data_IF_437071858109
#
_entry.id   IF_437071858109
#
_cell.length_a   1.000
_cell.length_b   1.000
_cell.length_c   1.000
_cell.angle_alpha   90.00
_cell.angle_beta   90.00
_cell.angle_gamma   90.00
#
_symmetry.space_group_name_H-M   'P 1'
#
loop_
_entity.id
_entity.type
_entity.pdbx_description
1 polymer ?
#
# COMPACT_ATOMS: atom_id res chain seq x y z
N UNK A 1 -18.40 -31.26 -18.88
CA UNK A 1 -17.00 -30.78 -18.04
C UNK A 1 -17.42 -29.39 -17.46
N UNK A 2 -17.17 -30.14 -15.58
CA UNK A 2 -17.53 -28.90 -14.89
C UNK A 2 -16.50 -27.76 -15.24
N UNK A 3 -16.97 -26.84 -15.42
CA UNK A 3 -16.63 -25.31 -15.47
C UNK A 3 -16.31 -25.02 -14.17
N UNK A 4 -15.02 -25.07 -14.15
CA UNK A 4 -14.62 -25.04 -12.65
C UNK A 4 -15.00 -23.59 -11.59
N UNK A 5 -15.60 -24.43 -10.48
CA UNK A 5 -14.99 -23.63 -8.93
C UNK A 5 -13.60 -23.17 -8.82
N UNK A 6 -12.28 -23.12 -10.49
CA UNK A 6 -11.49 -22.66 -9.90
C UNK A 6 -11.00 -21.27 -10.88
N UNK A 7 -11.90 -20.95 -11.33
CA UNK A 7 -11.61 -19.56 -12.06
C UNK A 7 -11.92 -18.62 -11.70
N UNK A 8 -10.67 -17.45 -11.04
CA UNK A 8 -11.20 -16.64 -9.91
C UNK A 8 -11.12 -15.58 -10.86
N UNK A 9 -11.86 -14.27 -10.99
CA UNK A 9 -11.73 -13.13 -11.73
C UNK A 9 -11.28 -11.93 -10.59
N UNK A 10 -10.51 -11.18 -10.71
CA UNK A 10 -9.74 -10.25 -10.06
C UNK A 10 -9.88 -8.71 -10.52
N UNK A 11 -10.69 -7.91 -10.43
CA UNK A 11 -11.12 -6.83 -10.93
C UNK A 11 -9.82 -5.74 -10.28
N UNK A 12 -8.89 -5.43 -11.05
CA UNK A 12 -8.04 -4.13 -10.44
C UNK A 12 -6.77 -4.96 -10.48
N UNK A 13 -6.01 -3.92 -10.59
CA UNK A 13 -4.36 -4.32 -11.45
C UNK A 13 -3.39 -3.55 -10.46
N UNK A 14 -4.00 -3.48 -9.05
CA UNK A 14 -3.15 -3.19 -8.32
C UNK A 14 -1.99 -4.10 -7.48
N UNK A 15 -1.40 -3.81 -6.43
CA UNK A 15 -0.48 -4.52 -5.60
C UNK A 15 -1.33 -5.61 -4.60
N UNK A 16 -2.48 -5.80 -4.38
CA UNK A 16 -3.25 -6.57 -3.41
C UNK A 16 -3.74 -7.30 -4.56
N UNK A 17 -4.35 -7.06 -5.85
CA UNK A 17 -4.81 -7.85 -7.23
C UNK A 17 -3.63 -8.83 -7.59
N UNK A 18 -2.32 -8.44 -7.67
CA UNK A 18 -1.35 -9.03 -8.37
C UNK A 18 -0.80 -10.09 -7.05
N UNK A 19 -0.67 -9.57 -5.80
CA UNK A 19 -0.24 -10.67 -5.47
C UNK A 19 -1.27 -11.48 -4.95
N UNK A 20 -2.38 -11.36 -4.79
CA UNK A 20 -3.60 -12.10 -4.33
C UNK A 20 -3.58 -13.67 -6.10
N UNK A 21 -3.46 -12.98 -7.24
CA UNK A 21 -3.34 -13.44 -8.30
C UNK A 21 -2.79 -14.50 -8.17
N UNK A 22 -0.92 -14.21 -7.96
CA UNK A 22 0.16 -15.11 -7.42
C UNK A 22 0.02 -16.14 -6.78
N UNK A 23 -0.72 -15.66 -5.15
CA UNK A 23 -0.94 -16.78 -4.60
C UNK A 23 -2.00 -17.80 -5.03
N UNK A 24 -3.15 -17.58 -5.95
CA UNK A 24 -4.09 -18.31 -5.99
C UNK A 24 -4.03 -19.02 -7.05
N UNK A 25 -2.81 -18.46 -7.96
CA UNK A 25 -2.59 -19.59 -9.13
C UNK A 25 -1.31 -20.19 -8.47
N UNK A 26 -0.92 -20.21 -7.62
CA UNK A 26 0.00 -21.39 -6.86
C UNK A 26 -0.58 -22.29 -6.47
N UNK A 27 -2.05 -21.62 -5.60
CA UNK A 27 -2.99 -23.07 -4.92
C UNK A 27 -3.63 -23.66 -6.54
N UNK A 28 -3.48 -23.35 -7.27
CA UNK A 28 -3.89 -24.05 -8.49
C UNK A 28 -5.50 -23.64 -9.17
N UNK A 29 -5.47 -22.22 -9.19
CA UNK A 29 -6.52 -21.26 -9.47
C UNK A 29 -6.19 -21.20 -10.90
N UNK A 30 -7.28 -20.92 -11.67
CA UNK A 30 -6.65 -20.22 -13.03
C UNK A 30 -7.39 -18.98 -12.36
N UNK A 31 -6.34 -17.62 -12.59
CA UNK A 31 -6.95 -16.72 -12.33
C UNK A 31 -6.68 -15.60 -13.92
N UNK A 32 -7.93 -14.47 -13.53
CA UNK A 32 -7.42 -13.59 -14.55
C UNK A 32 -8.02 -12.11 -14.08
N UNK A 33 -6.60 -11.35 -14.47
CA UNK A 33 -7.04 -9.49 -13.61
C UNK A 33 -7.62 -9.17 -14.50
N UNK A 34 -8.49 -8.41 -14.51
CA UNK A 34 -9.53 -7.44 -15.25
C UNK A 34 -8.61 -5.71 -14.67
N UNK A 35 -8.13 -5.51 -15.45
CA UNK A 35 -7.33 -4.33 -15.28
C UNK A 35 -7.96 -2.87 -16.28
N UNK A 36 -8.18 -1.99 -16.46
CA UNK A 36 -9.12 -0.83 -16.87
C UNK A 36 -7.65 0.36 -17.76
N UNK A 37 -6.83 0.47 -16.79
CA UNK A 37 -5.46 0.77 -17.59
C UNK A 37 -4.16 0.09 -17.80
N UNK A 38 -3.40 0.08 -16.49
CA UNK A 38 -1.81 -0.98 -16.98
C UNK A 38 -1.60 -0.74 -15.43
N UNK A 39 -0.86 -2.03 -15.40
CA UNK A 39 -0.50 -2.38 -13.71
C UNK A 39 0.26 -1.78 -12.91
N UNK A 40 -0.58 -1.24 -12.00
CA UNK A 40 0.24 -0.87 -10.90
C UNK A 40 0.53 0.89 -11.46
N UNK A 41 -0.57 1.60 -12.68
CA UNK A 41 -0.38 2.58 -12.78
C UNK A 41 -1.63 3.45 -12.14
N UNK A 42 -1.65 3.77 -10.84
CA UNK A 42 -2.36 4.40 -9.76
C UNK A 42 -1.34 4.06 -8.67
N UNK A 43 -2.24 4.14 -7.57
CA UNK A 43 -1.72 4.50 -5.81
C UNK A 43 -0.32 3.28 -5.91
N UNK A 44 -0.42 2.45 -6.36
CA UNK A 44 0.57 0.81 -5.76
C UNK A 44 1.50 1.61 -6.81
N UNK A 45 1.77 1.87 -7.91
CA UNK A 45 3.30 2.31 -8.55
C UNK A 45 3.79 3.45 -8.42
N UNK A 46 2.99 4.04 -7.56
CA UNK A 46 3.58 5.70 -7.31
C UNK A 46 4.04 5.88 -5.74
N UNK A 47 3.62 4.91 -5.20
CA UNK A 47 3.65 4.64 -3.40
C UNK A 47 5.55 4.83 -3.63
N UNK A 48 5.64 5.37 -2.36
CA UNK A 48 7.23 5.94 -1.72
C UNK A 48 7.48 3.81 -1.27
N UNK A 49 6.82 3.43 -1.02
CA UNK A 49 7.00 1.90 -1.33
C UNK A 49 7.53 1.63 0.47
N UNK A 50 7.23 2.41 1.60
CA UNK A 50 8.16 2.39 3.13
C UNK A 50 7.14 1.32 4.06
N UNK A 51 7.74 0.32 4.33
CA UNK A 51 7.40 -1.06 5.11
C UNK A 51 7.89 -0.62 6.48
N UNK A 52 6.80 0.04 7.34
CA UNK A 52 7.04 0.51 8.57
C UNK A 52 5.66 0.29 9.09
N UNK A 53 5.80 -1.15 10.31
CA UNK A 53 4.68 -1.61 10.85
C UNK A 53 4.17 -0.98 12.41
N UNK A 54 5.38 0.40 12.77
CA UNK A 54 5.14 0.75 13.90
C UNK A 54 4.85 2.39 13.85
N UNK A 55 4.93 2.71 12.87
CA UNK A 55 4.41 4.33 12.74
C UNK A 55 2.93 4.34 11.94
N UNK A 56 2.41 5.41 11.53
CA UNK A 56 1.19 5.56 10.74
C UNK A 56 -0.08 5.55 11.37
N UNK A 57 -0.79 5.97 10.22
CA UNK A 57 -2.30 5.94 10.67
C UNK A 57 -2.88 4.51 10.66
N UNK A 58 -3.32 4.48 12.18
CA UNK A 58 -4.36 3.11 11.75
C UNK A 58 -3.40 2.36 13.13
N UNK A 59 -2.63 2.86 13.38
CA UNK A 59 -1.01 2.19 14.70
C UNK A 59 -1.55 2.52 15.99
N UNK A 60 -1.28 2.13 17.37
CA UNK A 60 -0.95 0.62 17.18
C UNK A 60 -2.03 -0.32 17.15
N UNK A 61 -3.27 0.07 17.88
CA UNK A 61 -4.26 -0.49 17.63
C UNK A 61 -5.29 -0.61 16.81
N UNK A 62 -6.35 -1.78 16.29
CA UNK A 62 -6.03 -2.91 16.22
C UNK A 62 -4.86 -3.41 15.53
N UNK A 63 -4.21 -2.86 14.65
CA UNK A 63 -3.77 -3.57 13.43
C UNK A 63 -2.37 -3.50 13.48
N UNK A 64 -1.67 -3.63 14.79
CA UNK A 64 -0.19 -4.22 14.80
C UNK A 64 0.18 -5.26 14.43
N UNK A 65 -0.66 -6.59 15.22
CA UNK A 65 -0.38 -7.64 14.51
C UNK A 65 0.14 -8.32 13.14
N UNK A 66 -1.39 -7.29 12.49
CA UNK A 66 -1.24 -7.60 10.79
C UNK A 66 0.07 -6.89 10.58
N UNK A 67 0.12 -5.70 10.59
CA UNK A 67 1.16 -5.05 9.94
C UNK A 67 2.36 -5.64 10.37
N UNK A 68 3.21 -6.04 11.62
CA UNK A 68 3.97 -7.02 12.07
C UNK A 68 4.29 -8.46 10.88
N UNK A 69 3.07 -8.98 10.87
CA UNK A 69 3.15 -10.18 10.26
C UNK A 69 3.15 -9.91 8.43
N UNK A 70 2.72 -8.49 7.96
CA UNK A 70 2.85 -7.92 6.70
C UNK A 70 4.19 -7.87 6.49
N UNK A 71 5.13 -7.38 7.14
CA UNK A 71 6.62 -6.98 7.36
C UNK A 71 7.61 -8.05 7.39
N UNK A 72 6.73 -9.02 8.21
CA UNK A 72 7.58 -10.03 8.02
C UNK A 72 7.80 -11.01 6.75
N UNK A 73 6.49 -10.88 6.03
CA UNK A 73 6.29 -11.71 4.84
C UNK A 73 6.64 -10.58 3.67
N UNK A 74 6.70 -9.59 3.66
CA UNK A 74 7.71 -9.14 2.20
C UNK A 74 8.68 -9.59 2.19
N UNK A 75 9.53 -9.32 3.33
CA UNK A 75 11.24 -10.23 3.17
C UNK A 75 11.48 -11.50 2.30
N UNK A 76 10.09 -12.58 2.95
CA UNK A 76 10.64 -13.79 2.22
C UNK A 76 10.22 -13.62 1.03
N UNK A 77 8.58 -13.21 0.42
CA UNK A 77 8.22 -12.68 -1.01
C UNK A 77 9.05 -12.40 -1.82
N UNK A 78 9.62 -11.17 -1.28
CA UNK A 78 10.27 -10.11 -1.68
C UNK A 78 11.62 -11.63 -2.56
N UNK A 79 12.36 -12.33 -2.04
CA UNK A 79 13.72 -13.63 -2.04
C UNK A 79 12.68 -14.30 -3.27
N UNK A 80 11.32 -15.04 -2.96
CA UNK A 80 10.80 -15.66 -3.54
C UNK A 80 10.45 -15.31 -5.13
N UNK A 81 9.89 -14.12 -5.02
CA UNK A 81 9.58 -13.60 -6.72
C UNK A 81 10.99 -13.33 -6.89
N UNK A 82 12.11 -12.48 -6.32
CA UNK A 82 13.61 -12.63 -6.94
C UNK A 82 14.02 -14.10 -8.15
N UNK A 83 13.56 -15.24 -6.85
CA UNK A 83 14.46 -16.23 -7.50
C UNK A 83 13.75 -16.97 -8.38
N UNK A 84 11.92 -16.56 -8.59
CA UNK A 84 10.95 -16.85 -9.44
C UNK A 84 10.87 -16.18 -10.70
N UNK A 85 11.56 -14.88 -10.71
CA UNK A 85 11.51 -14.04 -11.91
C UNK A 85 12.80 -13.38 -12.36
N UNK A 86 13.77 -13.54 -11.69
CA UNK A 86 15.35 -12.34 -11.66
C UNK A 86 14.77 -10.76 -11.29
N UNK A 87 13.63 -10.67 -11.40
CA UNK A 87 13.29 -9.65 -10.66
C UNK A 87 13.68 -8.97 -9.23
N UNK A 88 14.45 -7.83 -9.15
CA UNK A 88 14.90 -7.53 -7.72
C UNK A 88 13.56 -6.21 -7.53
N UNK A 89 12.87 -6.86 -6.37
CA UNK A 89 11.94 -5.70 -5.94
C UNK A 89 12.53 -4.83 -5.25
N UNK A 90 13.31 -4.48 -4.71
CA UNK A 90 14.23 -3.26 -3.91
C UNK A 90 13.90 -3.49 -2.34
N UNK A 91 13.70 -4.72 -2.27
CA UNK A 91 13.78 -5.00 -0.12
C UNK A 91 14.78 -4.79 -0.02
N UNK A 92 14.68 -3.34 1.16
CA UNK A 92 15.66 -3.46 1.52
C UNK A 92 15.86 -2.98 3.03
N UNK A 93 16.56 -3.22 4.13
CA UNK A 93 16.22 -2.24 5.37
C UNK A 93 16.65 -0.98 5.24
N UNK A 94 15.92 -0.26 5.88
CA UNK A 94 16.17 1.70 5.81
C UNK A 94 16.07 2.11 7.11
N UNK A 95 16.60 2.41 7.80
CA UNK A 95 16.50 3.05 8.88
C UNK A 95 15.63 4.26 8.64
N UNK A 96 14.93 4.93 10.09
CA UNK A 96 14.11 6.07 9.85
C UNK A 96 14.59 6.99 10.74
N UNK A 97 14.63 8.30 10.35
CA UNK A 97 14.31 9.48 11.48
C UNK A 97 13.22 10.27 11.49
N UNK A 98 12.89 10.02 12.39
CA UNK A 98 11.21 11.35 12.32
C UNK A 98 11.29 12.32 13.42
N UNK A 99 11.92 13.48 12.37
CA UNK A 99 12.15 14.83 13.32
C UNK A 99 11.41 15.55 14.22
N UNK A 100 11.37 16.35 15.69
CA UNK A 100 11.20 17.00 15.93
C UNK A 100 11.78 18.50 16.09
N UNK A 101 11.15 19.63 16.10
CA UNK A 101 11.34 20.56 16.34
C UNK A 101 10.98 21.57 17.40
N UNK A 102 9.77 21.52 17.95
CA UNK A 102 8.94 22.26 19.32
C UNK A 102 9.19 21.24 20.18
N UNK A 103 9.05 21.55 21.75
CA UNK A 103 9.20 20.68 22.82
C UNK A 103 8.02 19.77 22.64
N UNK A 104 6.80 20.38 22.01
CA UNK A 104 5.35 19.51 22.14
C UNK A 104 5.76 18.36 21.50
N UNK A 105 6.70 18.34 20.01
CA UNK A 105 6.80 17.69 19.30
C UNK A 105 7.51 16.19 20.13
N UNK A 106 8.42 16.63 20.72
CA UNK A 106 9.62 16.32 21.56
C UNK A 106 8.71 15.36 22.60
N UNK A 107 7.93 15.64 23.24
CA UNK A 107 6.97 15.17 24.34
C UNK A 107 6.14 14.26 23.81
N UNK A 108 5.74 14.31 22.25
CA UNK A 108 4.62 13.35 21.52
C UNK A 108 5.63 11.97 21.39
N UNK A 109 6.79 12.55 20.75
CA UNK A 109 7.90 11.31 20.55
C UNK A 109 8.37 10.96 21.15
N UNK A 110 8.52 11.02 22.50
CA UNK A 110 8.89 10.39 23.38
C UNK A 110 8.28 9.49 24.00
N UNK A 111 6.95 9.91 24.17
CA UNK A 111 5.87 9.21 24.63
C UNK A 111 5.66 7.47 23.28
N UNK A 112 5.79 8.10 22.37
CA UNK A 112 5.88 7.14 20.95
C UNK A 112 6.95 6.28 21.09
N UNK A 113 8.14 6.78 21.72
CA UNK A 113 9.25 5.60 21.99
C UNK A 113 8.54 4.49 22.85
N UNK A 114 8.27 4.97 24.19
CA UNK A 114 8.09 3.79 25.60
C UNK A 114 7.11 2.87 24.94
N UNK A 115 6.19 2.88 24.05
CA UNK A 115 5.39 1.49 23.41
C UNK A 115 6.09 1.02 22.06
N UNK A 116 6.97 1.74 21.56
CA UNK A 116 8.02 1.02 20.45
C UNK A 116 8.85 0.46 20.62
N UNK A 117 9.94 0.53 22.12
CA UNK A 117 11.13 -0.01 22.31
C UNK A 117 10.66 -1.60 22.91
N UNK A 118 9.56 -1.69 23.04
CA UNK A 118 9.56 -3.25 22.92
C UNK A 118 8.70 -3.79 22.50
N UNK A 119 8.59 -3.92 20.95
CA UNK A 119 8.52 -4.46 19.90
C UNK A 119 9.29 -5.09 19.14
N UNK A 120 9.85 -6.65 19.59
CA UNK A 120 10.64 -7.04 18.68
C UNK A 120 10.85 -7.22 17.56
N UNK A 121 12.25 -7.19 17.36
CA UNK A 121 12.93 -7.10 15.42
C UNK A 121 13.20 -5.60 15.28
N UNK A 122 12.75 -4.24 16.05
CA UNK A 122 13.12 -3.29 16.16
C UNK A 122 13.92 -2.39 16.81
N UNK A 123 14.95 -1.48 16.97
CA UNK A 123 15.24 -0.84 17.77
C UNK A 123 15.04 0.86 17.80
N UNK A 124 14.15 1.32 18.40
CA UNK A 124 13.46 2.54 18.82
C UNK A 124 14.52 3.21 19.91
N UNK A 125 14.86 4.45 19.54
CA UNK A 125 15.04 5.21 20.67
C UNK A 125 14.87 6.84 19.90
N UNK A 126 14.90 7.37 21.59
CA UNK A 126 15.17 9.00 21.38
C UNK A 126 16.36 9.53 21.11
N UNK A 127 16.81 10.31 19.76
CA UNK A 127 18.19 11.00 19.97
C UNK A 127 17.95 12.44 19.76
N UNK A 128 19.22 12.93 20.26
CA UNK A 128 18.95 14.55 20.73
C UNK A 128 19.56 15.20 19.39
N UNK A 129 20.10 16.28 18.84
CA UNK A 129 20.00 17.04 17.79
C UNK A 129 21.62 17.09 17.22
N UNK A 130 22.48 16.24 18.08
CA UNK A 130 24.32 16.17 18.06
C UNK A 130 24.19 14.85 17.36
N UNK A 131 23.10 13.77 17.79
CA UNK A 131 23.38 12.47 17.62
C UNK A 131 22.69 12.33 16.26
N UNK A 132 20.94 12.84 16.10
CA UNK A 132 20.35 13.00 14.84
C UNK A 132 21.21 13.44 13.68
N UNK A 133 22.41 14.34 13.84
CA UNK A 133 23.04 14.56 13.02
C UNK A 133 24.15 13.85 12.04
N UNK A 134 24.63 12.97 13.67
CA UNK A 134 25.99 12.14 13.39
C UNK A 134 25.59 10.77 12.53
N UNK A 135 24.14 10.48 12.44
CA UNK A 135 23.40 9.53 11.66
C UNK A 135 23.10 10.31 10.43
N UNK A 136 22.15 11.58 9.92
CA UNK A 136 22.10 11.87 9.08
C UNK A 136 22.68 13.50 9.14
N UNK A 137 24.19 13.03 8.61
CA UNK A 137 24.40 15.05 8.80
C UNK A 137 23.72 15.93 7.56
N UNK A 138 22.48 15.97 7.14
CA UNK A 138 22.10 16.46 5.94
C UNK A 138 21.01 17.32 6.83
N UNK A 139 19.96 16.14 7.60
CA UNK A 139 18.87 16.75 8.52
C UNK A 139 19.25 18.59 9.28
N UNK A 140 18.13 19.18 9.13
CA UNK A 140 18.19 20.71 9.32
C UNK A 140 19.08 20.44 10.79
N UNK A 141 19.56 21.71 10.94
CA UNK A 141 20.24 22.09 12.38
C UNK A 141 19.18 22.87 13.30
N UNK A 142 18.20 23.12 12.76
CA UNK A 142 17.34 23.47 13.80
C UNK A 142 16.41 22.35 14.56
N UNK A 143 15.99 21.16 14.37
CA UNK A 143 15.69 20.63 15.09
C UNK A 143 15.96 20.63 16.45
N UNK A 144 15.01 19.68 17.26
CA UNK A 144 15.48 19.41 18.79
C UNK A 144 15.74 17.71 18.85
N UNK A 145 15.51 17.33 18.33
CA UNK A 145 16.13 15.97 18.03
C UNK A 145 15.07 15.29 17.14
N UNK A 146 15.13 13.65 17.35
CA UNK A 146 13.83 12.70 16.45
C UNK A 146 13.98 11.70 17.14
N UNK A 147 13.24 10.50 16.83
CA UNK A 147 12.82 9.31 16.86
C UNK A 147 13.89 8.46 15.55
N UNK A 148 14.15 7.68 15.85
CA UNK A 148 15.58 6.91 15.33
C UNK A 148 14.79 5.41 15.57
N UNK A 149 14.59 4.63 14.54
CA UNK A 149 14.20 3.30 14.07
C UNK A 149 15.06 2.90 13.56
N UNK A 150 15.24 1.77 14.00
CA UNK A 150 16.24 0.87 13.04
C UNK A 150 15.34 -0.38 12.72
N UNK A 151 15.53 -0.80 11.69
CA UNK A 151 15.27 -2.08 10.71
C UNK A 151 13.44 -1.85 10.26
N UNK A 152 13.11 -0.26 10.61
CA UNK A 152 12.03 -0.34 8.83
C UNK A 152 12.79 -1.02 7.69
N UNK A 153 11.82 -1.32 6.74
CA UNK A 153 12.57 -1.56 5.08
C UNK A 153 11.55 -0.74 3.98
N UNK A 154 11.94 -0.84 3.16
CA UNK A 154 11.47 -0.18 1.92
C UNK A 154 11.17 -1.16 0.83
N UNK A 155 10.46 -1.46 -0.12
CA UNK A 155 10.55 -1.70 -1.39
C UNK A 155 10.32 -0.83 -2.37
N UNK A 156 10.59 -1.46 -3.93
CA UNK A 156 10.34 -0.68 -5.15
C UNK A 156 8.83 -1.29 -5.81
N UNK A 157 7.81 -0.54 -5.20
CA UNK A 157 6.08 -1.23 -5.67
C UNK A 157 5.66 -1.56 -7.04
N UNK A 158 6.31 -0.73 -7.88
CA UNK A 158 5.89 -1.25 -8.72
C UNK A 158 6.57 -2.48 -9.20
N UNK A 159 8.41 -3.06 -8.98
CA UNK A 159 8.96 -3.77 -9.35
C UNK A 159 8.32 -4.98 -8.88
N UNK A 160 7.55 -4.70 -7.85
CA UNK A 160 7.01 -5.46 -6.92
C UNK A 160 5.73 -6.46 -7.50
N UNK A 161 4.64 -5.14 -7.96
CA UNK A 161 3.56 -5.48 -8.88
C UNK A 161 4.24 -6.43 -9.96
N UNK A 162 5.38 -6.14 -11.09
CA UNK A 162 5.70 -7.01 -12.15
C UNK A 162 6.21 -8.17 -11.60
N UNK A 163 7.17 -8.48 -10.76
CA UNK A 163 7.85 -9.70 -10.30
C UNK A 163 6.13 -10.70 -9.91
N UNK A 164 5.37 -9.90 -9.48
CA UNK A 164 4.09 -11.04 -8.75
C UNK A 164 3.54 -11.39 -10.09
N UNK A 165 3.04 -10.71 -11.23
CA UNK A 165 2.60 -11.05 -12.46
C UNK A 165 3.48 -11.75 -13.23
N UNK A 166 4.62 -11.76 -13.45
CA UNK A 166 5.89 -12.35 -14.05
C UNK A 166 5.84 -14.10 -13.35
N UNK A 167 5.62 -13.81 -11.92
CA UNK A 167 5.72 -15.14 -11.42
C UNK A 167 4.71 -15.91 -11.45
N UNK A 168 3.61 -15.15 -11.41
CA UNK A 168 1.69 -16.04 -11.51
C UNK A 168 1.56 -16.57 -13.25
N UNK A 169 2.57 -15.70 -14.26
CA UNK A 169 2.34 -16.38 -15.57
C UNK A 169 2.55 -17.79 -15.42
N UNK A 170 3.27 -18.47 -14.37
CA UNK A 170 4.12 -20.07 -14.40
C UNK A 170 2.59 -20.36 -14.36
N UNK A 171 1.68 -20.23 -13.71
CA UNK A 171 0.65 -20.39 -12.58
C UNK A 171 -0.65 -20.09 -13.52
N UNK A 172 -0.97 -19.74 -14.69
CA UNK A 172 -1.82 -19.13 -15.40
C UNK A 172 -2.91 -18.15 -14.75
N UNK A 173 -2.27 -17.26 -14.95
CA UNK A 173 -2.32 -16.05 -14.10
C UNK A 173 -2.05 -15.27 -15.52
N UNK A 174 -3.29 -14.52 -15.62
CA UNK A 174 -3.41 -13.88 -17.22
C UNK A 174 -3.98 -12.47 -16.54
N UNK A 175 -2.90 -11.33 -17.40
CA UNK A 175 -4.27 -10.09 -17.24
C UNK A 175 -4.96 -9.84 -19.02
N UNK A 176 -6.26 -9.14 -18.65
CA UNK A 176 -6.99 -8.59 -19.17
C UNK A 176 -7.17 -7.29 -18.97
N UNK A 177 -6.81 -6.08 -20.17
CA UNK A 177 -6.71 -4.82 -20.38
C UNK A 177 -8.01 -4.53 -20.57
N UNK A 178 -9.77 -4.27 -19.79
CA UNK A 178 -10.84 -3.85 -20.11
C UNK A 178 -11.02 -3.46 -18.81
N UNK A 179 -11.92 -2.73 -18.92
CA UNK A 179 -12.75 -1.45 -17.79
C UNK A 179 -14.02 -2.25 -17.91
N UNK A 180 -14.16 -3.23 -15.99
CA UNK A 180 -15.32 -3.85 -15.66
C UNK A 180 -16.38 -2.70 -14.96
N UNK A 181 -17.82 -2.86 -15.66
CA UNK A 181 -18.91 -1.76 -15.39
C UNK A 181 -19.68 -2.35 -14.61
N UNK A 182 -20.00 -3.80 -14.45
CA UNK A 182 -20.67 -4.42 -13.04
C UNK A 182 -20.54 -5.87 -13.32
N UNK A 183 -21.41 -6.28 -12.48
CA UNK A 183 -21.47 -8.08 -12.32
C UNK A 183 -23.08 -9.07 -13.19
N UNK A 184 -22.35 -9.92 -13.22
CA UNK A 184 -23.55 -11.11 -13.81
C UNK A 184 -24.18 -11.73 -12.69
N UNK A 185 -25.27 -11.87 -11.74
CA UNK A 185 -25.33 -13.16 -11.30
C UNK A 185 -26.37 -13.78 -11.70
N UNK A 186 -26.58 -14.92 -10.72
CA UNK A 186 -27.78 -15.80 -11.41
C UNK A 186 -27.98 -15.71 -9.52
N UNK A 187 -29.52 -15.85 -8.97
CA UNK A 187 -29.58 -15.16 -7.36
C UNK A 187 -28.41 -14.67 -6.59
N UNK A 188 -28.02 -15.10 -5.93
CA UNK A 188 -26.85 -14.87 -4.97
C UNK A 188 -25.49 -15.24 -5.63
N UNK A 189 -25.09 -16.17 -6.57
CA UNK A 189 -23.89 -16.37 -7.02
C UNK A 189 -23.64 -15.57 -8.00
N UNK A 190 -22.18 -14.65 -8.00
CA UNK A 190 -21.61 -14.09 -9.27
C UNK A 190 -21.54 -15.22 -10.76
N UNK A 191 -21.68 -14.81 -11.45
CA UNK A 191 -21.56 -15.85 -12.35
C UNK A 191 -20.20 -15.18 -13.71
N UNK A 192 -20.23 -14.34 -13.56
CA UNK A 192 -19.32 -12.69 -14.23
C UNK A 192 -19.37 -11.81 -14.30
N UNK A 193 -18.27 -11.06 -14.50
CA UNK A 193 -18.23 -9.44 -14.92
C UNK A 193 -18.87 -8.81 -16.11
N UNK A 194 -19.28 -8.02 -16.37
CA UNK A 194 -19.57 -6.98 -17.27
C UNK A 194 -18.92 -5.76 -17.63
N UNK A 195 -18.26 -5.83 -18.80
CA UNK A 195 -17.25 -5.19 -19.50
C UNK A 195 -18.03 -3.96 -20.22
N UNK A 196 -17.22 -3.09 -20.20
CA UNK A 196 -17.88 -1.87 -21.27
C UNK A 196 -18.18 -2.57 -23.21
N UNK A 197 -16.87 -3.47 -22.97
CA UNK A 197 -17.92 -4.65 -24.45
C UNK A 197 -17.87 -5.81 -24.00
N UNK A 198 -18.71 -6.35 -23.77
CA UNK A 198 -19.16 -7.89 -23.57
C UNK A 198 -19.04 -8.35 -22.50
N UNK A 199 -18.83 -9.17 -21.87
CA UNK A 199 -18.62 -9.41 -20.37
C UNK A 199 -17.40 -11.17 -20.46
N UNK A 200 -17.40 -11.07 -19.06
CA UNK A 200 -16.17 -12.51 -18.48
C UNK A 200 -17.05 -13.31 -17.71
N UNK A 201 -16.85 -14.73 -18.01
CA UNK A 201 -17.18 -15.58 -16.53
C UNK A 201 -16.61 -15.95 -15.70
N UNK A 202 -16.98 -15.64 -14.37
CA UNK A 202 -16.43 -16.50 -13.39
C UNK A 202 -16.99 -17.22 -12.91
N UNK A 203 -15.96 -18.57 -11.97
CA UNK A 203 -16.40 -18.98 -10.83
C UNK A 203 -16.54 -18.20 -9.22
N UNK A 204 -15.54 -17.29 -9.50
CA UNK A 204 -14.71 -16.43 -8.20
C UNK A 204 -14.88 -14.88 -8.59
N UNK A 205 -15.55 -13.85 -7.84
CA UNK A 205 -14.61 -12.46 -8.01
C UNK A 205 -14.11 -11.64 -7.11
N UNK A 206 -13.73 -11.29 -6.96
CA UNK A 206 -12.53 -10.43 -6.30
C UNK A 206 -12.80 -9.35 -7.02
N UNK A 207 -13.44 -8.28 -5.64
CA UNK A 207 -13.24 -6.61 -5.95
C UNK A 207 -11.86 -5.69 -5.58
N UNK A 208 -11.11 -5.36 -6.58
CA UNK A 208 -10.03 -5.08 -5.77
C UNK A 208 -9.53 -3.75 -6.37
N UNK A 209 -10.38 -2.90 -6.29
CA UNK A 209 -10.16 -1.63 -7.34
C UNK A 209 -9.62 -0.35 -6.82
N UNK A 210 -8.92 -0.63 -5.76
CA UNK A 210 -8.49 0.43 -4.76
C UNK A 210 -9.73 1.45 -4.41
N UNK A 211 -9.37 2.74 -5.27
CA UNK A 211 -10.47 3.56 -4.47
C UNK A 211 -11.38 3.80 -5.26
N UNK A 212 -11.37 3.05 -6.22
CA UNK A 212 -13.04 2.88 -7.53
C UNK A 212 -13.57 1.26 -6.53
N UNK A 213 -13.28 0.71 -5.89
CA UNK A 213 -14.31 -0.22 -5.38
C UNK A 213 -15.31 0.31 -4.31
N UNK A 214 -15.78 1.63 -4.13
CA UNK A 214 -16.72 2.35 -3.38
C UNK A 214 -17.89 2.44 -4.47
N UNK A 215 -17.30 2.50 -5.84
CA UNK A 215 -18.49 2.16 -6.86
C UNK A 215 -18.88 0.93 -6.78
N UNK A 216 -18.16 -0.08 -6.73
CA UNK A 216 -18.82 -1.43 -6.41
C UNK A 216 -20.25 -1.60 -5.45
N UNK A 217 -20.20 -1.11 -4.95
CA UNK A 217 -21.52 -0.98 -3.57
C UNK A 217 -22.45 -1.04 -4.95
N UNK A 218 -22.87 0.14 -5.71
CA UNK A 218 -24.25 -0.74 -6.70
C UNK A 218 -23.73 -1.74 -7.58
N UNK A 219 -23.13 -2.84 -8.04
CA UNK A 219 -22.98 -3.66 -8.48
C UNK A 219 -23.75 -5.01 -7.37
N UNK A 220 -23.02 -5.08 -6.09
CA UNK A 220 -22.96 -6.12 -5.10
C UNK A 220 -24.54 -5.74 -4.49
N UNK A 221 -24.69 -4.47 -4.38
CA UNK A 221 -25.89 -4.51 -3.07
C UNK A 221 -25.43 -3.58 -1.99
N UNK A 222 -24.30 -3.51 -2.04
CA UNK A 222 -23.59 -4.06 0.23
C UNK A 222 -22.80 -2.66 -0.18
N UNK A 223 -23.18 -1.96 0.99
CA UNK A 223 -21.71 -0.42 1.08
C UNK A 223 -20.58 -0.86 1.22
N UNK A 224 -19.64 -0.43 0.37
CA UNK A 224 -18.40 -0.55 0.30
C UNK A 224 -17.25 0.58 1.03
N UNK A 225 -17.36 0.84 2.05
CA UNK A 225 -17.37 2.63 2.23
C UNK A 225 -15.65 2.77 2.17
N UNK A 226 -15.41 3.16 0.98
CA UNK A 226 -14.06 3.34 0.45
C UNK A 226 -14.43 4.55 -0.09
N UNK A 227 -13.27 5.93 -0.17
CA UNK A 227 -13.36 6.71 -1.01
C UNK A 227 -12.03 7.22 -1.42
N UNK A 228 -11.39 7.99 -2.22
CA UNK A 228 -10.52 8.07 -2.84
C UNK A 228 -9.62 9.51 -1.77
N UNK A 229 -8.42 9.14 -1.41
CA UNK A 229 -7.68 10.22 -0.63
C UNK A 229 -6.31 10.75 -1.98
N UNK A 230 -6.37 12.03 -2.15
CA UNK A 230 -5.13 12.52 -3.04
C UNK A 230 -3.91 12.43 -2.29
N UNK A 231 -2.84 12.12 -2.77
CA UNK A 231 -1.44 12.55 -2.49
C UNK A 231 -0.81 12.63 -3.81
N UNK A 232 -0.05 13.55 -3.28
CA UNK A 232 1.40 13.87 -4.37
C UNK A 232 2.67 13.72 -3.74
N UNK A 233 3.56 13.21 -4.71
CA UNK A 233 5.04 13.13 -4.56
C UNK A 233 6.17 13.54 -5.82
N UNK A 234 6.89 14.58 -5.13
CA UNK A 234 7.78 15.08 -5.53
C UNK A 234 9.25 14.35 -6.31
N UNK A 235 9.77 13.44 -7.17
CA UNK A 235 11.40 13.56 -7.31
C UNK A 235 12.06 14.37 -8.08
N UNK A 236 13.06 14.38 -7.45
CA UNK A 236 14.24 15.65 -7.59
C UNK A 236 15.47 14.75 -7.63
N UNK A 237 16.43 15.29 -8.34
CA UNK A 237 17.89 14.89 -8.89
C UNK A 237 18.68 16.31 -7.96
N UNK A 238 19.57 15.75 -7.25
CA UNK A 238 20.42 16.70 -6.58
C UNK A 238 21.74 16.44 -6.68
N UNK A 239 23.05 16.88 -6.38
CA UNK A 239 24.81 16.60 -6.63
C UNK A 239 25.22 16.52 -5.10
N UNK A 240 24.28 16.64 -4.06
CA UNK A 240 24.44 15.86 -2.62
C UNK A 240 24.59 14.09 -2.56
N UNK A 241 25.51 14.20 -1.43
CA UNK A 241 25.26 12.80 -1.14
C UNK A 241 23.86 12.05 -1.11
N UNK A 242 24.29 10.95 -1.24
CA UNK A 242 22.55 10.43 -0.93
C UNK A 242 22.02 10.66 0.87
N UNK A 243 20.96 10.25 1.01
CA UNK A 243 20.45 10.34 2.02
C UNK A 243 20.67 9.03 2.60
N UNK A 244 20.53 8.91 4.39
CA UNK A 244 21.43 7.78 4.41
C UNK A 244 20.13 6.60 4.77
N UNK A 245 19.20 7.55 4.89
CA UNK A 245 17.91 6.75 5.66
C UNK A 245 16.58 7.08 5.59
N UNK A 246 15.54 7.24 5.56
CA UNK A 246 14.38 7.89 5.10
C UNK A 246 13.94 9.30 6.91
N UNK A 247 14.25 9.75 6.10
CA UNK A 247 13.94 11.51 6.97
C UNK A 247 12.22 11.71 7.09
N UNK A 248 11.43 11.87 8.33
CA UNK A 248 9.86 11.98 8.04
C UNK A 248 9.58 13.17 9.14
N UNK A 249 8.70 13.93 8.53
CA UNK A 249 8.62 14.99 9.65
C UNK A 249 7.30 15.50 9.67
N UNK A 250 6.02 15.12 10.63
CA UNK A 250 4.77 14.98 10.29
C UNK A 250 4.05 13.68 9.80
N UNK A 251 3.10 14.26 8.65
CA UNK A 251 3.07 13.56 7.64
C UNK A 251 3.89 13.48 6.15
N UNK A 252 5.17 14.13 6.27
CA UNK A 252 6.02 14.04 5.14
C UNK A 252 7.45 13.47 5.03
N UNK A 253 7.77 12.83 4.21
CA UNK A 253 8.80 12.26 4.39
C UNK A 253 9.75 12.70 2.91
N UNK A 254 11.29 12.51 2.97
CA UNK A 254 12.23 12.41 2.08
C UNK A 254 13.17 11.19 2.14
N UNK A 255 13.67 10.98 0.96
CA UNK A 255 14.35 9.50 1.20
C UNK A 255 15.38 9.19 -0.10
N UNK A 256 16.72 8.74 -0.59
CA UNK A 256 17.38 8.56 -2.27
C UNK A 256 16.32 7.40 -1.79
N UNK A 257 16.01 6.96 -2.83
CA UNK A 257 15.55 5.60 -3.96
C UNK A 257 16.26 5.31 -4.78
N UNK A 258 16.53 4.21 -5.31
CA UNK A 258 17.33 3.03 -5.97
C UNK A 258 17.62 3.66 -7.27
N UNK A 259 16.56 4.42 -7.72
CA UNK A 259 17.38 5.25 -8.79
C UNK A 259 17.44 6.56 -8.59
N UNK A 260 18.37 6.50 -8.02
CA UNK A 260 19.27 7.62 -7.24
C UNK A 260 18.57 8.93 -7.11
N UNK A 261 17.19 9.43 -7.05
CA UNK A 261 16.39 10.48 -7.01
C UNK A 261 15.90 10.48 -5.56
N UNK A 262 15.80 11.55 -5.30
CA UNK A 262 15.10 12.38 -4.01
C UNK A 262 13.43 12.43 -4.35
N UNK A 263 12.94 11.32 -3.53
CA UNK A 263 11.56 11.29 -3.29
C UNK A 263 11.38 11.86 -2.25
N UNK A 264 10.19 12.75 -2.30
CA UNK A 264 9.81 13.51 -1.12
C UNK A 264 7.99 13.51 -1.39
N UNK A 265 7.51 13.54 -0.15
CA UNK A 265 6.10 14.00 -0.23
C UNK A 265 5.21 13.68 1.20
N UNK A 266 4.51 14.08 1.50
CA UNK A 266 3.02 13.82 0.76
C UNK A 266 1.97 14.98 1.03
N UNK A 267 1.01 14.96 0.14
CA UNK A 267 -0.03 15.97 0.71
C UNK A 267 -1.47 14.69 0.81
N UNK A 268 -2.28 15.13 0.93
CA UNK A 268 -3.67 14.62 1.65
C UNK A 268 -4.56 15.21 1.27
N UNK A 269 -5.53 15.56 0.18
CA UNK A 269 -6.36 16.51 -0.75
C UNK A 269 -7.69 15.61 -0.69
N UNK A 270 -8.31 15.79 -0.35
CA UNK A 270 -10.12 15.52 -0.49
C UNK A 270 -11.13 16.14 -1.75
N UNK A 271 -10.09 15.32 -3.36
CA UNK A 271 -10.11 16.06 -4.27
C UNK A 271 -10.83 14.92 -5.18
N UNK A 272 -11.96 13.88 -4.89
CA UNK A 272 -12.64 12.87 -5.48
C UNK A 272 -11.36 12.21 -6.31
N UNK A 273 -12.21 11.83 -7.75
CA UNK A 273 -11.43 10.83 -7.93
C UNK A 273 -10.64 11.83 -9.42
N UNK A 274 -10.39 13.42 -8.69
CA UNK A 274 -8.80 14.22 -9.24
C UNK A 274 -7.89 13.74 -9.15
N UNK A 275 -6.98 12.90 -9.91
CA UNK A 275 -5.82 12.77 -9.66
C UNK A 275 -4.42 13.52 -10.67
N UNK A 276 -4.71 15.05 -10.82
CA UNK A 276 -3.71 15.75 -11.41
C UNK A 276 -3.06 16.17 -10.46
N UNK A 277 -1.56 16.17 -10.55
CA UNK A 277 -0.79 17.42 -9.44
C UNK A 277 -1.24 19.03 -9.83
N UNK A 278 -0.32 19.45 -8.42
CA UNK A 278 -0.81 21.23 -8.88
C UNK A 278 0.24 21.68 -7.80
N UNK A 279 0.28 22.90 -8.34
CA UNK A 279 1.46 23.49 -7.71
C UNK A 279 0.92 23.90 -5.90
N UNK A 280 0.04 24.26 -5.40
CA UNK A 280 -0.03 24.11 -3.73
C UNK A 280 0.24 23.25 -3.68
N UNK A 281 0.42 21.68 -3.83
CA UNK A 281 0.55 20.46 -3.36
C UNK A 281 2.17 20.86 -3.52
N UNK A 282 3.04 21.16 -4.73
CA UNK A 282 4.32 21.26 -4.94
C UNK A 282 4.82 21.97 -4.05
N UNK A 283 4.44 23.18 -3.86
CA UNK A 283 5.19 24.17 -2.96
C UNK A 283 4.94 23.66 -1.53
N UNK A 284 3.89 22.56 -0.76
CA UNK A 284 4.17 22.65 0.49
C UNK A 284 4.92 21.59 0.40
N UNK A 285 5.66 20.68 -0.36
CA UNK A 285 6.09 19.46 -0.24
C UNK A 285 7.27 20.02 -0.34
N UNK A 286 7.80 21.08 -0.95
CA UNK A 286 9.19 21.66 -1.39
C UNK A 286 9.54 22.45 0.44
N UNK A 287 8.37 23.22 1.08
CA UNK A 287 8.40 23.48 2.39
C UNK A 287 9.21 22.06 2.99
N UNK A 288 8.17 21.74 3.02
CA UNK A 288 8.66 20.70 4.25
C UNK A 288 9.73 19.98 3.84
N UNK A 289 10.30 19.89 2.51
CA UNK A 289 11.16 19.21 2.15
C UNK A 289 12.73 20.27 2.82
N UNK A 290 12.66 21.72 2.38
CA UNK A 290 13.61 22.63 2.72
C UNK A 290 13.81 22.60 4.39
N UNK A 291 12.54 22.17 5.26
CA UNK A 291 12.61 21.94 6.79
C UNK A 291 13.34 20.89 7.04
N UNK A 292 13.32 19.82 6.59
CA UNK A 292 13.86 18.83 7.00
C UNK A 292 15.12 18.92 6.21
N UNK A 293 15.63 19.25 4.96
CA UNK A 293 16.86 18.97 4.71
C UNK A 293 17.30 20.28 3.87
N UNK A 294 17.67 21.31 4.43
CA UNK A 294 17.95 22.75 4.20
C UNK A 294 18.99 23.01 3.43
N UNK A 295 19.88 21.76 3.20
CA UNK A 295 21.09 22.18 2.25
C UNK A 295 20.86 21.36 0.89
N UNK A 296 19.71 21.21 0.41
CA UNK A 296 19.17 20.62 -1.05
C UNK A 296 18.21 21.58 -1.59
N UNK A 297 18.74 22.94 -1.44
CA UNK A 297 17.64 23.95 -1.65
C UNK A 297 18.34 24.37 -3.23
N UNK A 298 19.09 23.38 -4.26
CA UNK A 298 19.21 23.14 -5.18
C UNK A 298 18.62 22.10 -6.20
N UNK A 299 18.36 21.52 -5.62
CA UNK A 299 17.61 20.31 -6.14
C UNK A 299 16.70 20.42 -7.05
N UNK A 300 16.91 19.87 -8.34
CA UNK A 300 16.14 20.14 -9.98
C UNK A 300 14.84 19.05 -9.64
N UNK A 301 13.34 19.52 -9.66
CA UNK A 301 12.45 19.10 -9.81
C UNK A 301 12.29 18.38 -11.64
N UNK A 302 12.69 16.71 -11.10
CA UNK A 302 12.20 16.09 -12.44
C UNK A 302 10.65 16.15 -12.58
N UNK A 303 9.76 15.58 -11.63
CA UNK A 303 8.79 14.87 -11.92
C UNK A 303 7.76 14.96 -10.43
N UNK A 304 6.79 15.08 -10.50
CA UNK A 304 5.39 15.70 -9.55
C UNK A 304 4.71 14.54 -10.14
N UNK A 305 4.10 13.66 -8.95
CA UNK A 305 3.08 12.47 -9.53
C UNK A 305 1.55 12.81 -8.42
N UNK A 306 0.58 12.05 -8.80
CA UNK A 306 -0.75 12.54 -7.69
C UNK A 306 -1.22 11.59 -7.93
N UNK A 307 -1.76 10.60 -6.84
CA UNK A 307 -2.51 9.00 -6.61
C UNK A 307 -3.40 9.30 -5.77
N UNK A 308 -4.60 8.17 -5.91
CA UNK A 308 -6.14 8.33 -5.26
C UNK A 308 -5.47 7.05 -4.25
N UNK A 309 -5.36 7.24 -2.84
CA UNK A 309 -4.94 6.49 -1.74
C UNK A 309 -6.78 5.75 -1.59
N UNK A 310 -7.11 4.43 -1.84
CA UNK A 310 -8.31 3.85 -1.23
C UNK A 310 -8.42 3.67 0.58
N UNK A 311 -9.17 5.09 0.79
CA UNK A 311 -9.04 5.20 2.13
C UNK A 311 -10.54 4.34 2.64
N UNK A 312 -10.66 3.73 3.68
CA UNK A 312 -11.83 3.33 4.22
C UNK A 312 -12.19 4.33 4.94
N UNK A 313 -13.78 4.07 5.61
CA UNK A 313 -13.86 5.08 6.68
C UNK A 313 -13.51 4.75 8.13
N UNK A 314 -13.00 3.96 8.13
CA UNK A 314 -12.00 3.79 9.44
C UNK A 314 -10.92 3.82 9.59
N UNK A 315 -10.02 3.82 8.52
CA UNK A 315 -8.98 3.80 7.56
C UNK A 315 -8.22 2.69 7.78
N UNK A 316 -8.00 1.11 8.19
CA UNK A 316 -8.47 -0.18 7.96
C UNK A 316 -8.98 -0.38 6.90
N UNK A 317 -7.88 -1.78 6.63
CA UNK A 317 -8.21 -2.16 5.41
C UNK A 317 -9.22 -3.34 5.50
N UNK A 318 -10.31 -3.51 4.01
CA UNK A 318 -11.11 -4.07 3.95
C UNK A 318 -10.90 -5.58 3.09
N UNK A 319 -10.98 -6.70 3.64
CA UNK A 319 -10.77 -8.09 2.73
C UNK A 319 -11.70 -9.11 3.38
N UNK A 320 -13.09 -9.12 2.49
CA UNK A 320 -13.89 -9.91 3.12
C UNK A 320 -14.80 -10.64 1.81
N UNK A 321 -15.60 -11.77 2.30
CA UNK A 321 -16.23 -12.39 1.77
C UNK A 321 -17.79 -11.14 1.41
N UNK A 322 -18.31 -10.92 0.40
CA UNK A 322 -19.47 -9.93 0.93
C UNK A 322 -20.62 -10.53 1.20
N UNK A 323 -21.01 -9.93 2.08
CA UNK A 323 -22.33 -10.53 2.30
C UNK A 323 -23.52 -10.78 1.51
N UNK A 324 -24.58 -11.76 1.86
CA UNK A 324 -25.59 -12.39 0.74
C UNK A 324 -24.84 -12.79 -0.85
N UNK A 325 -23.62 -12.66 -1.04
CA UNK A 325 -22.64 -13.86 -1.89
C UNK A 325 -22.39 -15.12 -1.83
N UNK A 326 -22.35 -15.81 -2.75
CA UNK A 326 -21.78 -17.25 -2.81
C UNK A 326 -20.01 -17.01 -2.64
N UNK A 327 -20.00 -16.38 -3.60
CA UNK A 327 -18.47 -16.65 -4.54
C UNK A 327 -18.12 -14.92 -4.68
N UNK A 328 -18.52 -13.78 -4.10
CA UNK A 328 -18.04 -12.27 -4.52
C UNK A 328 -16.76 -12.35 -3.08
N UNK A 329 -15.86 -11.25 -3.23
CA UNK A 329 -15.21 -10.93 -2.69
C UNK A 329 -14.61 -9.34 -2.71
N UNK A 330 -14.13 -8.89 -2.05
CA UNK A 330 -14.08 -7.30 -1.30
C UNK A 330 -12.08 -7.18 -1.05
N UNK A 331 -11.38 -6.84 -1.74
CA UNK A 331 -9.96 -6.58 -1.05
C UNK A 331 -9.59 -4.66 -1.67
N UNK A 332 -9.48 -4.36 -0.12
CA UNK A 332 -9.28 -2.71 -0.68
C UNK A 332 -9.18 -2.07 0.48
N UNK A 333 -9.09 -0.49 0.41
CA UNK A 333 -8.88 -0.08 1.85
C UNK A 333 -7.78 0.17 2.40
N UNK A 334 -6.59 -0.19 1.74
CA UNK A 334 -5.10 -0.35 2.43
C UNK A 334 -4.75 1.26 2.76
N UNK A 335 -5.16 2.16 2.25
CA UNK A 335 -5.11 3.69 2.58
C UNK A 335 -3.51 4.29 2.74
N UNK A 336 -3.15 4.54 3.47
CA UNK A 336 -1.25 5.49 3.64
C UNK A 336 -0.38 4.27 3.68
N UNK A 337 -1.24 3.07 4.16
CA UNK A 337 0.13 1.61 4.10
C UNK A 337 -0.56 0.61 3.19
N UNK A 338 -0.75 0.84 2.24
CA UNK A 338 -1.41 -0.13 1.39
C UNK A 338 -0.35 -1.14 0.58
N UNK A 339 0.89 -0.66 0.81
CA UNK A 339 2.40 -1.44 0.08
C UNK A 339 2.35 -2.27 1.51
N UNK A 340 2.85 -2.04 2.48
CA UNK A 340 3.14 -3.10 3.69
C UNK A 340 1.86 -3.78 4.06
N UNK A 341 0.56 -3.18 3.87
CA UNK A 341 -0.57 -4.63 4.12
C UNK A 341 -1.15 -4.95 3.03
N UNK A 342 -0.63 -4.83 1.73
CA UNK A 342 -0.91 -6.14 0.60
C UNK A 342 -0.64 -7.38 0.70
N UNK A 343 0.64 -7.38 1.67
CA UNK A 343 0.78 -9.15 1.61
C UNK A 343 -0.04 -9.57 2.41
N UNK A 344 -0.06 -9.18 3.45
CA UNK A 344 -1.28 -9.57 4.42
C UNK A 344 -2.82 -9.75 3.87
N UNK A 345 -3.35 -8.75 3.56
CA UNK A 345 -4.84 -8.58 2.53
C UNK A 345 -4.22 -9.77 1.33
N UNK A 346 -3.55 -9.56 0.39
CA UNK A 346 -3.39 -11.20 -0.24
C UNK A 346 -3.30 -12.67 0.34
N UNK A 347 -2.60 -12.41 1.41
CA UNK A 347 -2.86 -13.53 1.92
C UNK A 347 -4.25 -13.99 2.72
N UNK A 348 -4.83 -12.99 3.22
CA UNK A 348 -6.06 -13.12 3.60
C UNK A 348 -7.56 -13.73 2.68
N UNK A 349 -7.20 -12.97 1.04
CA UNK A 349 -8.06 -13.40 0.15
C UNK A 349 -7.81 -14.50 -0.42
N UNK A 350 -6.48 -14.97 -0.85
CA UNK A 350 -6.18 -16.52 -0.85
C UNK A 350 -7.42 -17.55 0.70
N UNK A 351 -6.48 -17.19 1.72
CA UNK A 351 -7.27 -17.96 2.91
C UNK A 351 -9.05 -18.69 2.55
N UNK A 352 -9.65 -17.18 1.89
CA UNK A 352 -11.06 -17.04 2.52
C UNK A 352 -11.22 -18.14 1.42
N UNK A 353 -11.02 -17.50 0.36
CA UNK A 353 -11.76 -18.28 -1.12
C UNK A 353 -11.14 -20.31 -0.92
N UNK A 354 -10.29 -20.37 -0.37
CA UNK A 354 -9.52 -21.69 -0.50
C UNK A 354 -9.90 -22.30 0.91
N UNK A 355 -9.95 -21.76 2.05
CA UNK A 355 -10.21 -22.16 3.15
C UNK A 355 -11.30 -21.97 4.02
N UNK A 356 -12.41 -20.85 3.44
CA UNK A 356 -13.30 -20.37 4.26
C UNK A 356 -13.33 -19.40 5.49
N UNK A 357 -11.66 -19.04 5.88
CA UNK A 357 -11.20 -18.28 6.50
C UNK A 357 -9.77 -17.94 6.83
N UNK A 358 -9.08 -17.03 7.39
CA UNK A 358 -8.14 -16.60 7.58
C UNK A 358 -7.03 -16.62 8.75
N UNK A 359 -5.74 -17.39 8.31
CA UNK A 359 -5.08 -17.50 10.00
C UNK A 359 -4.02 -16.61 9.91
N UNK A 360 -4.13 -15.08 9.09
CA UNK A 360 -2.94 -14.15 8.90
C UNK A 360 -3.61 -13.59 10.01
N UNK A 361 -1.96 -13.15 11.43
CA UNK A 361 -2.67 -12.35 12.48
C UNK A 361 -3.28 -11.00 11.96
N UNK A 362 -4.42 -11.00 12.96
CA UNK A 362 -4.90 -9.39 12.77
C UNK A 362 -5.84 -9.35 11.56
N UNK A 363 -6.17 -10.44 10.58
CA UNK A 363 -7.14 -10.38 9.63
C UNK A 363 -8.67 -10.32 10.07
N UNK A 364 -8.98 -10.85 11.47
CA UNK A 364 -9.93 -10.44 11.78
C UNK A 364 -11.01 -9.21 11.92
N UNK A 365 -10.01 -8.27 12.06
CA UNK A 365 -10.39 -6.57 11.79
C UNK A 365 -10.75 -6.39 10.50
N UNK A 366 -10.44 -6.93 9.27
CA UNK A 366 -10.53 -6.66 7.75
C UNK A 366 -11.53 -6.47 7.14
N UNK A 367 -12.95 -7.36 8.16
CA UNK A 367 -13.96 -7.23 8.06
C UNK A 367 -15.16 -6.49 7.42
N UNK A 368 -16.17 -6.74 6.26
CA UNK A 368 -16.89 -5.82 6.10
C UNK A 368 -17.75 -5.10 6.86
N UNK A 369 -18.23 -6.59 7.63
CA UNK A 369 -18.98 -6.40 8.58
C UNK A 369 -19.38 -5.30 9.58
N UNK A 370 -17.96 -5.26 10.08
CA UNK A 370 -17.35 -4.21 11.03
C UNK A 370 -18.13 -3.02 10.76
N UNK A 371 -18.58 -2.77 9.57
CA UNK A 371 -19.51 -1.47 9.34
C UNK A 371 -20.65 -1.17 8.99
N UNK A 372 -21.71 -0.47 9.70
CA UNK A 372 -23.10 -0.58 9.80
C UNK A 372 -23.73 -0.73 8.46
N UNK A 373 -24.67 -1.53 8.09
CA UNK A 373 -25.47 -1.49 6.60
C UNK A 373 -25.89 0.03 6.83
N UNK A 374 -26.01 0.20 5.56
CA UNK A 374 -26.64 2.00 5.58
C UNK A 374 -27.95 1.25 5.60
N UNK A 375 -29.10 2.55 6.42
CA UNK A 375 -30.41 1.78 6.41
C UNK A 375 -31.06 2.69 5.23
#
# INVERSE_FOLDING_TARGET
MTTGARDVVIVGGGIVACLSAYLLGRRGYKVTILEADSLGSHASGFAFGGLDPLTGAGLPEPLLDFSLWCYGRHRSLARELHEATGINVGFELRDRLNLAFTDDEVRNAKQGVEWMKDIGGFNVEWVDNSQAREIEPQVSGEITGGVYAQSPAAVEPYRFILAAMRAGERYHVEMVQRRATGLISDGDRCTGVTLENGSINAGIVVLAMGPWTGLASEWCGVDIPVTPLKGQILRMRTLHDPLKLSVNYQHSYVATKSDGLIWAGTTEEESGFDDSPNSAARDSIMADFLKMIPGMSDAELLQQTACLRPMSADGMPIVDKINGWENLYVATGGGRKGILWSTGMAHTVLDLIADGKSDVSGAEHLKLDRFPAKV
#
